data_IF_486098957024
#
_entry.id   IF_486098957024
#
_cell.length_a   1.000
_cell.length_b   1.000
_cell.length_c   1.000
_cell.angle_alpha   90.00
_cell.angle_beta   90.00
_cell.angle_gamma   90.00
#
_symmetry.space_group_name_H-M   'P 1'
#
loop_
_entity.id
_entity.type
_entity.pdbx_description
1 polymer ?
#
# COMPACT_ATOMS: atom_id res chain seq x y z
N UNK A 1 -9.12 18.19 11.31
CA UNK A 1 -10.37 17.73 12.04
C UNK A 1 -12.01 17.60 10.91
N UNK A 2 -12.61 17.05 11.72
CA UNK A 2 -13.59 16.72 11.30
C UNK A 2 -14.89 17.23 11.73
N UNK A 3 -15.60 18.83 11.08
CA UNK A 3 -16.57 19.17 12.19
C UNK A 3 -17.84 18.14 12.01
N UNK A 4 -18.52 18.51 13.38
CA UNK A 4 -20.03 17.96 13.06
C UNK A 4 -20.94 19.07 12.35
N UNK A 5 -22.16 18.95 12.54
CA UNK A 5 -23.13 19.29 11.86
C UNK A 5 -23.36 21.26 12.84
N UNK A 6 -22.64 21.05 14.28
CA UNK A 6 -22.64 22.76 14.95
C UNK A 6 -21.13 23.06 14.95
N UNK A 7 -20.28 22.68 14.30
CA UNK A 7 -19.02 22.94 14.00
C UNK A 7 -18.04 22.40 15.23
N UNK A 8 -18.41 21.46 16.46
CA UNK A 8 -17.89 20.60 17.01
C UNK A 8 -17.26 19.75 16.25
N UNK A 9 -16.65 18.73 17.73
CA UNK A 9 -16.17 17.47 16.27
C UNK A 9 -17.45 16.82 16.21
N UNK A 10 -17.35 15.51 14.97
CA UNK A 10 -17.74 14.79 15.11
C UNK A 10 -18.10 13.52 16.13
N UNK A 11 -19.21 13.58 16.45
CA UNK A 11 -19.72 12.48 17.90
C UNK A 11 -19.57 11.02 16.89
N UNK A 12 -18.96 9.87 17.93
CA UNK A 12 -19.07 8.83 17.90
C UNK A 12 -20.31 7.97 16.92
N UNK A 13 -21.18 8.23 18.00
CA UNK A 13 -22.28 7.77 17.34
C UNK A 13 -22.92 8.25 16.10
N UNK A 14 -22.68 9.36 15.73
CA UNK A 14 -22.91 10.16 14.21
C UNK A 14 -22.09 9.31 13.37
N UNK A 15 -20.81 8.92 13.70
CA UNK A 15 -20.29 8.45 12.77
C UNK A 15 -20.03 6.67 12.54
N UNK A 16 -20.77 6.21 13.93
CA UNK A 16 -21.33 4.49 13.76
C UNK A 16 -22.27 4.51 12.92
N UNK A 17 -23.37 4.83 13.22
CA UNK A 17 -24.43 5.11 12.47
C UNK A 17 -24.46 5.13 10.81
N UNK A 18 -23.56 6.03 10.45
CA UNK A 18 -23.26 6.33 8.96
C UNK A 18 -22.64 5.46 8.58
N UNK A 19 -21.09 4.83 9.42
CA UNK A 19 -20.52 3.35 9.13
C UNK A 19 -21.20 2.19 8.68
N UNK A 20 -22.53 2.47 9.58
CA UNK A 20 -23.26 0.73 9.32
C UNK A 20 -24.11 1.25 8.50
N UNK A 21 -24.64 1.86 7.81
CA UNK A 21 -25.55 2.53 6.62
C UNK A 21 -24.90 2.38 5.69
N UNK A 22 -23.17 2.55 5.15
CA UNK A 22 -22.31 2.79 3.98
C UNK A 22 -22.08 1.07 3.85
N UNK A 23 -22.02 0.39 5.32
CA UNK A 23 -21.61 -1.37 5.02
C UNK A 23 -22.62 -1.82 3.94
N UNK A 24 -24.00 -1.57 4.75
CA UNK A 24 -25.08 -2.02 4.03
C UNK A 24 -25.63 -1.96 2.71
N UNK A 25 -25.06 -0.69 1.94
CA UNK A 25 -25.61 -0.28 1.05
C UNK A 25 -24.35 -0.76 -0.04
N UNK A 26 -23.24 -1.20 0.55
CA UNK A 26 -22.14 -1.65 -0.72
C UNK A 26 -22.08 -3.04 -0.43
N UNK A 27 -23.26 -3.58 0.50
CA UNK A 27 -23.25 -5.19 1.23
C UNK A 27 -22.17 -5.63 1.42
N UNK A 28 -21.04 -5.11 2.58
CA UNK A 28 -20.28 -5.56 3.18
C UNK A 28 -19.96 -5.06 4.36
N UNK A 29 -20.90 -6.39 5.09
CA UNK A 29 -21.57 -6.60 6.40
C UNK A 29 -20.35 -6.56 7.53
N UNK A 30 -19.15 -7.70 7.65
CA UNK A 30 -18.04 -8.05 8.63
C UNK A 30 -17.01 -7.05 8.64
N UNK A 31 -17.00 -6.19 7.43
CA UNK A 31 -15.58 -4.97 7.80
C UNK A 31 -15.97 -3.98 9.14
N UNK A 32 -14.72 -3.58 9.47
CA UNK A 32 -14.72 -2.94 10.49
C UNK A 32 -14.22 -1.48 10.06
N UNK A 33 -14.39 -0.56 10.58
CA UNK A 33 -13.64 0.74 10.21
C UNK A 33 -12.45 0.51 9.97
N UNK A 34 -11.57 -0.01 11.36
CA UNK A 34 -10.12 0.04 11.39
C UNK A 34 -9.71 -1.43 10.29
N UNK A 35 -10.51 -1.87 9.80
CA UNK A 35 -9.70 -2.53 8.71
C UNK A 35 -9.48 -2.10 7.20
N UNK A 36 -9.74 -1.05 6.97
CA UNK A 36 -9.61 0.12 6.04
C UNK A 36 -8.35 0.77 6.42
N UNK A 37 -8.05 1.02 7.76
CA UNK A 37 -6.50 1.79 7.86
C UNK A 37 -5.22 0.01 7.73
N UNK A 38 -5.86 -1.42 8.30
CA UNK A 38 -5.23 -2.15 7.82
C UNK A 38 -5.02 -2.25 6.01
N UNK A 39 -5.54 -2.18 5.45
CA UNK A 39 -5.85 -2.09 3.81
C UNK A 39 -4.76 -1.17 3.21
N UNK A 40 -4.84 0.30 4.30
CA UNK A 40 -3.97 1.18 3.50
C UNK A 40 -2.67 1.02 3.83
N UNK A 41 -2.05 -0.31 4.81
CA UNK A 41 -0.75 -0.60 5.38
C UNK A 41 -0.29 -1.62 4.21
N UNK A 42 -1.88 -2.47 3.89
CA UNK A 42 -1.32 -3.79 2.83
C UNK A 42 -0.71 -3.18 1.74
N UNK A 43 -1.36 -1.96 1.19
CA UNK A 43 -1.50 -1.32 -0.12
C UNK A 43 -0.13 -0.42 -0.37
N UNK A 44 -0.22 0.03 0.64
CA UNK A 44 1.46 0.55 0.93
C UNK A 44 2.53 -0.12 0.69
N UNK A 45 2.60 -1.08 1.47
CA UNK A 45 3.80 -1.94 1.39
C UNK A 45 3.82 -3.13 -0.21
N UNK A 46 2.85 -3.25 -0.48
CA UNK A 46 2.61 -3.59 -1.85
C UNK A 46 2.80 -3.15 -3.28
N UNK A 47 3.00 -1.91 -2.95
CA UNK A 47 3.35 -0.32 -3.63
C UNK A 47 4.98 -0.28 -3.54
N UNK A 48 5.52 -0.64 -2.55
CA UNK A 48 7.05 -1.13 -2.49
C UNK A 48 7.89 0.40 -1.32
N UNK A 49 6.58 0.47 -0.62
CA UNK A 49 6.89 1.31 0.30
C UNK A 49 7.43 0.48 1.93
N UNK A 50 8.61 1.33 1.93
CA UNK A 50 9.45 0.83 2.44
C UNK A 50 9.11 0.67 4.41
N UNK A 51 9.80 0.04 5.02
CA UNK A 51 8.44 -0.52 6.29
C UNK A 51 8.92 1.07 7.52
N UNK A 52 9.84 2.10 7.09
CA UNK A 52 9.60 3.06 7.72
C UNK A 52 8.54 3.72 7.40
N UNK A 53 8.31 4.04 6.37
CA UNK A 53 7.21 4.77 5.32
C UNK A 53 6.25 3.79 6.04
N UNK A 54 5.43 3.31 6.02
CA UNK A 54 4.61 2.29 6.50
C UNK A 54 4.47 2.70 7.92
N UNK A 55 5.51 2.63 8.74
CA UNK A 55 5.50 3.02 10.29
C UNK A 55 4.90 4.55 10.44
N UNK A 56 5.45 5.40 9.42
CA UNK A 56 5.15 6.48 9.46
C UNK A 56 3.37 7.09 9.27
N UNK A 57 3.60 6.55 8.22
CA UNK A 57 1.75 6.48 7.34
C UNK A 57 0.96 6.22 8.20
N UNK A 58 1.32 5.30 9.09
CA UNK A 58 0.48 4.88 9.67
C UNK A 58 0.59 5.23 11.19
N UNK A 59 1.62 5.96 11.96
CA UNK A 59 1.54 6.15 12.95
C UNK A 59 2.50 5.20 14.32
N UNK A 60 2.39 3.94 13.74
CA UNK A 60 3.15 2.86 14.23
C UNK A 60 4.44 3.09 14.94
N UNK A 61 4.50 3.35 16.46
CA UNK A 61 5.41 3.66 17.07
C UNK A 61 6.81 2.54 16.95
N UNK A 62 6.05 1.00 16.93
CA UNK A 62 6.84 -0.11 16.86
C UNK A 62 7.28 -0.93 15.47
N UNK A 63 8.18 -0.98 15.17
CA UNK A 63 8.35 -1.88 14.01
C UNK A 63 7.60 -3.37 13.62
N UNK A 64 7.28 -3.81 14.75
CA UNK A 64 6.55 -4.95 15.09
C UNK A 64 5.38 -4.85 14.54
N UNK A 65 4.49 -3.30 14.85
CA UNK A 65 3.13 -3.80 14.51
C UNK A 65 2.75 -3.96 12.91
N UNK A 66 4.18 -2.74 11.98
CA UNK A 66 3.99 -2.55 10.64
C UNK A 66 4.60 -3.85 9.91
N UNK A 67 5.50 -5.02 10.59
CA UNK A 67 6.05 -5.81 9.78
C UNK A 67 4.72 -7.11 9.82
N UNK A 68 3.54 -6.97 9.91
CA UNK A 68 2.82 -7.16 9.69
C UNK A 68 1.92 -7.40 8.09
N UNK A 69 2.07 -5.94 7.91
CA UNK A 69 1.57 -5.94 6.43
C UNK A 69 3.14 -6.51 5.34
N UNK A 70 4.33 -6.75 5.61
CA UNK A 70 5.32 -7.25 4.67
C UNK A 70 5.16 -8.60 4.59
N UNK A 71 4.51 -9.31 5.30
CA UNK A 71 3.83 -10.80 5.26
C UNK A 71 2.69 -10.36 4.57
N UNK A 72 2.03 -10.11 4.21
CA UNK A 72 0.87 -9.44 3.20
C UNK A 72 0.86 -9.22 1.65
N UNK A 73 2.09 -9.32 1.53
CA UNK A 73 3.45 -8.79 0.41
C UNK A 73 4.33 -9.94 -0.20
N UNK A 74 3.82 -10.99 0.47
CA UNK A 74 4.93 -12.23 -0.03
C UNK A 74 4.89 -12.57 -1.57
N UNK A 75 3.86 -12.25 -2.42
CA UNK A 75 4.21 -12.47 -3.50
C UNK A 75 4.35 -11.25 -4.48
N UNK A 76 5.19 -10.34 -3.53
CA UNK A 76 5.89 -8.97 -4.15
C UNK A 76 7.11 -9.38 -4.78
N UNK A 77 7.92 -10.81 -4.41
CA UNK A 77 8.97 -11.22 -4.82
C UNK A 77 9.39 -11.60 -6.54
N UNK A 78 8.16 -12.17 -7.18
CA UNK A 78 8.25 -12.10 -8.16
C UNK A 78 7.88 -10.84 -9.31
N UNK A 79 7.08 -9.78 -8.67
CA UNK A 79 7.07 -8.38 -9.17
C UNK A 79 8.12 -7.73 -8.87
N UNK A 80 9.06 -7.92 -7.86
CA UNK A 80 10.23 -7.08 -7.91
C UNK A 80 11.05 -7.34 -8.79
N UNK A 81 11.56 -8.73 -8.83
CA UNK A 81 12.11 -9.52 -10.21
C UNK A 81 11.78 -9.60 -11.91
N UNK A 82 10.48 -9.15 -11.81
CA UNK A 82 10.48 -8.54 -13.29
C UNK A 82 10.36 -7.35 -13.52
N UNK A 83 10.27 -6.44 -12.48
CA UNK A 83 10.90 -5.14 -12.73
C UNK A 83 12.32 -4.96 -12.45
N UNK A 84 13.02 -6.03 -11.89
CA UNK A 84 14.84 -5.61 -12.02
C UNK A 84 15.18 -6.50 -13.45
N UNK A 85 14.83 -7.39 -13.70
CA UNK A 85 14.72 -7.94 -15.29
C UNK A 85 14.28 -6.62 -16.09
N UNK A 86 13.51 -6.17 -16.44
CA UNK A 86 13.18 -4.83 -16.57
C UNK A 86 14.03 -4.21 -17.20
N UNK A 87 14.90 -3.38 -15.90
CA UNK A 87 16.45 -2.59 -15.63
C UNK A 87 16.65 -3.05 -16.45
N UNK A 88 17.53 -4.12 -15.81
CA UNK A 88 18.70 -5.28 -16.69
C UNK A 88 18.51 -5.71 -17.81
N UNK A 89 17.43 -5.78 -18.33
CA UNK A 89 17.33 -6.76 -19.42
C UNK A 89 17.32 -5.46 -20.40
N UNK A 90 17.00 -4.39 -20.38
CA UNK A 90 17.39 -3.03 -21.44
C UNK A 90 18.88 -2.86 -21.10
N UNK A 91 19.30 -3.15 -20.21
CA UNK A 91 20.71 -2.52 -20.38
C UNK A 91 21.47 -3.76 -21.34
N UNK A 92 20.90 -4.69 -20.79
CA UNK A 92 21.70 -5.88 -22.06
C UNK A 92 21.91 -5.81 -23.62
N UNK A 93 20.78 -5.17 -24.13
CA UNK A 93 20.21 -4.88 -25.42
C UNK A 93 20.98 -4.22 -26.16
N UNK A 94 21.18 -3.21 -25.19
CA UNK A 94 21.62 -1.60 -25.66
C UNK A 94 23.42 -2.07 -25.59
N UNK A 95 24.15 -2.95 -24.77
CA UNK A 95 25.75 -3.55 -24.63
C UNK A 95 25.84 -4.13 -26.04
N UNK A 96 24.93 -5.57 -26.68
CA UNK A 96 24.99 -5.92 -27.59
C UNK A 96 25.08 -5.21 -28.82
N UNK A 97 24.31 -4.51 -29.27
CA UNK A 97 24.70 -3.23 -30.33
C UNK A 97 25.55 -2.64 -30.65
N UNK A 98 26.44 -2.14 -29.51
CA UNK A 98 27.72 -1.82 -29.69
C UNK A 98 29.16 -2.70 -30.32
N UNK A 99 29.18 -3.73 -29.66
CA UNK A 99 30.20 -5.29 -30.13
C UNK A 99 29.94 -5.01 -31.83
N UNK A 100 29.10 -4.75 -32.81
CA UNK A 100 29.01 -5.59 -33.50
C UNK A 100 29.50 -4.86 -34.97
N UNK A 101 29.90 -3.59 -34.68
CA UNK A 101 30.41 -2.73 -35.93
C UNK A 101 31.80 -2.25 -35.55
N UNK A 102 33.17 -3.03 -35.58
CA UNK A 102 34.17 -2.81 -35.62
C UNK A 102 35.04 -3.07 -37.20
N UNK A 103 35.39 -2.25 -38.02
CA UNK A 103 36.04 -2.59 -39.76
C UNK A 103 36.98 -2.99 -39.43
N UNK A 104 37.05 -3.88 -40.97
CA UNK A 104 38.56 -4.83 -40.80
C UNK A 104 39.61 -4.18 -41.22
#
# INVERSE_FOLDING_TARGET
>A
MFPGVEGGVMSEGWFKKNWAKTRSQVGVKTVRFHDLRHTAGTLATQNGATLKEVMSRLGHSTTAAAIRYQRAADDRDREVADRLDEVFGRQASGSQASRRGGPA
#
